data_IF_004751967358
#
_entry.id   IF_004751967358
#
_cell.length_a   1.000
_cell.length_b   1.000
_cell.length_c   1.000
_cell.angle_alpha   90.00
_cell.angle_beta   90.00
_cell.angle_gamma   90.00
#
_symmetry.space_group_name_H-M   'P 1'
#
loop_
_entity.id
_entity.type
_entity.pdbx_description
1 polymer ?
#
# COMPACT_ATOMS: atom_id res chain seq x y z
N UNK A 1 3.07 -19.75 4.63
CA UNK A 1 2.39 -18.91 3.74
C UNK A 1 2.02 -17.22 4.92
N UNK A 2 1.57 -17.59 5.99
CA UNK A 2 1.10 -16.27 7.14
C UNK A 2 2.60 -15.63 6.92
N UNK A 3 3.40 -15.97 7.04
CA UNK A 3 4.78 -15.28 7.30
C UNK A 3 4.92 -14.28 5.94
N UNK A 4 4.83 -14.65 4.63
CA UNK A 4 4.42 -14.21 3.77
C UNK A 4 3.66 -12.93 3.84
N UNK A 5 2.48 -13.26 3.90
CA UNK A 5 1.44 -12.23 4.35
C UNK A 5 1.66 -11.04 5.20
N UNK A 6 2.33 -11.42 6.16
CA UNK A 6 2.69 -10.71 6.74
C UNK A 6 3.95 -9.68 6.49
N UNK A 7 4.78 -10.60 5.88
CA UNK A 7 5.81 -9.29 4.83
C UNK A 7 5.16 -8.48 4.20
N UNK A 8 4.12 -9.10 3.17
CA UNK A 8 3.16 -8.17 2.36
C UNK A 8 2.50 -6.84 3.45
N UNK A 9 1.96 -7.02 4.41
CA UNK A 9 1.54 -5.98 4.76
C UNK A 9 2.05 -5.64 5.75
N UNK A 10 3.54 -5.35 6.07
CA UNK A 10 4.29 -4.82 6.78
C UNK A 10 4.59 -3.63 5.37
N UNK A 11 5.09 -4.35 4.44
CA UNK A 11 5.56 -3.38 3.33
C UNK A 11 4.43 -2.32 2.77
N UNK A 12 3.34 -2.77 3.26
CA UNK A 12 2.45 -2.13 2.54
C UNK A 12 1.91 -0.90 3.82
N UNK A 13 2.46 -0.98 4.80
CA UNK A 13 2.60 0.03 6.09
C UNK A 13 3.60 0.76 5.67
N UNK A 14 4.73 0.51 5.52
CA UNK A 14 5.74 1.52 5.17
C UNK A 14 5.37 2.22 4.10
N UNK A 15 5.06 1.43 3.10
CA UNK A 15 4.86 2.45 1.82
C UNK A 15 3.47 3.65 1.99
N UNK A 16 2.47 2.83 2.76
CA UNK A 16 1.60 4.22 3.11
C UNK A 16 1.67 5.13 3.95
N UNK A 17 3.32 4.80 5.07
CA UNK A 17 4.12 5.95 5.59
C UNK A 17 4.55 6.80 4.97
N UNK A 18 5.36 5.94 3.72
CA UNK A 18 6.23 7.27 2.84
C UNK A 18 5.20 7.50 1.89
N UNK A 19 4.04 7.17 1.42
CA UNK A 19 3.74 7.84 0.73
C UNK A 19 2.68 9.28 1.79
N UNK A 20 2.35 8.87 3.01
CA UNK A 20 1.60 10.30 3.35
C UNK A 20 2.90 11.36 3.82
N UNK A 21 3.72 10.96 3.93
CA UNK A 21 5.02 11.80 4.05
C UNK A 21 5.23 12.98 2.86
N UNK A 22 4.76 12.25 1.18
CA UNK A 22 5.08 13.04 -0.05
C UNK A 22 4.51 14.60 0.48
N UNK A 23 3.05 15.25 0.56
CA UNK A 23 2.68 16.19 0.70
C UNK A 23 3.54 17.23 1.50
N UNK A 24 3.86 16.66 2.59
CA UNK A 24 4.69 16.90 3.82
C UNK A 24 6.17 17.61 3.34
N UNK A 25 6.88 16.27 2.18
CA UNK A 25 8.21 16.76 2.17
C UNK A 25 8.18 18.07 0.72
N UNK A 26 7.00 18.64 0.46
CA UNK A 26 6.76 20.02 -0.55
C UNK A 26 8.02 19.73 -1.36
N UNK A 27 7.71 18.45 -2.52
CA UNK A 27 8.19 18.52 -3.29
C UNK A 27 10.01 18.09 -3.58
N UNK A 28 9.71 17.44 -2.40
CA UNK A 28 11.16 16.95 -1.84
C UNK A 28 12.60 17.71 -1.69
N UNK A 29 11.73 19.38 -0.96
CA UNK A 29 12.69 20.21 -0.42
C UNK A 29 12.57 20.07 1.07
N UNK A 30 12.11 19.65 1.50
CA UNK A 30 12.13 19.72 2.76
C UNK A 30 13.05 17.80 3.35
N UNK A 31 14.19 18.57 4.32
CA UNK A 31 15.30 17.20 4.07
C UNK A 31 14.36 16.20 4.91
N UNK A 32 13.91 16.33 5.88
CA UNK A 32 13.47 15.35 7.24
C UNK A 32 12.31 14.64 6.41
N UNK A 33 11.46 15.14 6.57
CA UNK A 33 10.34 13.86 5.48
C UNK A 33 10.76 13.24 4.32
N UNK A 34 11.66 13.96 3.48
CA UNK A 34 12.48 13.62 2.15
C UNK A 34 13.28 12.40 2.84
N UNK A 35 14.06 12.15 3.90
CA UNK A 35 14.74 11.32 4.03
C UNK A 35 13.91 10.06 4.58
N UNK A 36 12.73 10.55 5.42
CA UNK A 36 11.91 9.59 6.31
C UNK A 36 11.09 8.77 5.20
N UNK A 37 10.53 9.44 4.10
CA UNK A 37 9.94 8.22 2.77
C UNK A 37 10.74 7.64 2.33
N UNK A 38 12.15 8.03 1.80
CA UNK A 38 12.82 7.10 1.36
C UNK A 38 13.14 5.95 1.64
N UNK A 39 13.64 6.16 3.28
CA UNK A 39 13.69 4.70 4.26
C UNK A 39 12.27 3.91 4.19
N UNK A 40 11.56 4.96 4.53
CA UNK A 40 9.66 3.66 4.22
C UNK A 40 9.90 3.13 2.82
N UNK A 41 10.02 3.88 1.73
CA UNK A 41 10.26 3.12 0.45
C UNK A 41 11.07 1.73 0.36
N UNK A 42 12.26 2.52 0.93
CA UNK A 42 13.25 1.17 0.20
C UNK A 42 12.86 0.04 1.52
N UNK A 43 12.46 0.17 2.39
CA UNK A 43 12.43 -1.06 3.54
C UNK A 43 11.03 -1.87 2.70
N UNK A 44 9.91 -0.91 2.09
CA UNK A 44 9.10 -1.52 1.70
C UNK A 44 8.90 -2.57 0.75
N UNK A 45 9.90 -1.70 -0.54
CA UNK A 45 10.28 -2.80 -1.82
C UNK A 45 11.11 -3.70 -1.53
N UNK A 46 12.48 -3.84 -0.34
CA UNK A 46 13.36 -4.76 0.24
C UNK A 46 12.11 -5.92 0.48
N UNK A 47 10.65 -5.35 1.52
CA UNK A 47 9.96 -6.48 2.22
C UNK A 47 9.39 -7.36 0.68
N UNK A 48 9.08 -6.51 0.01
CA UNK A 48 8.41 -7.29 -1.27
C UNK A 48 8.95 -7.82 -2.11
N UNK A 49 10.85 -7.87 -1.98
CA UNK A 49 11.45 -9.18 -2.66
C UNK A 49 10.98 -10.43 -1.45
N UNK A 50 10.72 -10.47 -0.58
CA UNK A 50 10.17 -11.46 -0.33
C UNK A 50 9.09 -12.32 -0.48
N UNK A 51 8.16 -11.67 -0.62
CA UNK A 51 6.91 -11.64 -1.38
C UNK A 51 6.81 -12.06 -2.46
N UNK A 52 7.11 -11.84 -3.79
CA UNK A 52 7.31 -12.18 -4.80
C UNK A 52 7.58 -13.21 -5.38
N UNK A 53 8.75 -13.79 -4.61
CA UNK A 53 9.07 -15.14 -4.67
C UNK A 53 7.96 -16.48 -4.34
N UNK A 54 7.25 -15.56 -3.54
CA UNK A 54 5.61 -16.91 -3.09
C UNK A 54 4.57 -16.62 -3.62
N UNK A 55 3.91 -15.70 -3.55
CA UNK A 55 2.71 -15.00 -4.97
C UNK A 55 2.76 -14.59 -6.03
N UNK A 56 2.15 -14.66 -7.21
CA UNK A 56 2.24 -13.96 -7.91
C UNK A 56 2.29 -12.50 -8.28
N UNK A 57 3.26 -11.94 -9.08
CA UNK A 57 3.34 -10.93 -8.98
C UNK A 57 1.82 -9.79 -9.02
N UNK A 58 1.11 -10.46 -9.85
CA UNK A 58 -0.11 -9.35 -10.44
C UNK A 58 -1.03 -9.70 -8.89
N UNK A 59 -1.14 -10.68 -8.08
CA UNK A 59 -1.59 -10.99 -6.98
C UNK A 59 -1.37 -9.78 -6.14
N UNK A 60 0.08 -9.74 -5.86
CA UNK A 60 1.15 -8.94 -4.74
C UNK A 60 0.82 -7.81 -5.23
N UNK A 61 0.65 -7.49 -6.59
CA UNK A 61 0.51 -5.61 -6.68
C UNK A 61 -1.01 -5.53 -6.33
N UNK A 62 -1.63 -5.97 -7.41
CA UNK A 62 -3.36 -6.05 -6.34
C UNK A 62 -3.67 -5.70 -5.19
N UNK A 63 -2.83 -6.87 -4.21
CA UNK A 63 -3.18 -6.72 -2.94
C UNK A 63 -2.88 -5.19 -2.38
N UNK A 64 -1.32 -4.75 -2.78
CA UNK A 64 -0.71 -3.67 -2.13
C UNK A 64 -1.65 -2.86 -2.56
N UNK A 65 -1.89 -2.07 -3.93
CA UNK A 65 -2.46 -1.49 -4.58
C UNK A 65 -4.04 -1.21 -3.81
N UNK A 66 -4.50 -2.11 -3.44
CA UNK A 66 -5.82 -2.10 -3.26
C UNK A 66 -5.63 -2.17 -1.66
N UNK A 67 -5.40 -2.23 -1.12
CA UNK A 67 -4.77 -1.68 0.79
C UNK A 67 -4.47 -0.46 0.68
N UNK A 68 -3.00 -0.38 -0.22
CA UNK A 68 -2.53 0.99 0.17
C UNK A 68 -3.93 2.28 -0.14
N UNK A 69 -4.37 2.34 -1.47
CA UNK A 69 -5.12 3.26 -1.60
C UNK A 69 -6.37 3.11 -0.63
N UNK A 70 -6.53 2.11 0.10
CA UNK A 70 -7.98 2.47 1.28
C UNK A 70 -7.44 2.97 1.95
N UNK A 71 -6.67 2.18 2.81
CA UNK A 71 -5.67 3.21 3.92
C UNK A 71 -5.35 4.62 4.04
N UNK A 72 -4.47 4.73 2.61
CA UNK A 72 -4.48 6.41 2.26
C UNK A 72 -5.91 7.11 1.97
N UNK A 73 -6.97 6.97 1.25
CA UNK A 73 -7.78 7.24 1.41
C UNK A 73 -8.21 7.48 2.77
N UNK A 74 -8.40 6.98 4.28
CA UNK A 74 -8.67 7.09 5.45
C UNK A 74 -7.62 8.08 6.15
N UNK A 75 -6.53 7.91 6.08
CA UNK A 75 -5.60 8.65 6.60
C UNK A 75 -5.52 10.02 5.99
N UNK A 76 -5.84 10.51 4.25
CA UNK A 76 -5.33 11.49 3.92
C UNK A 76 -6.93 11.82 4.47
N UNK A 77 -7.98 11.77 4.78
CA UNK A 77 -9.33 12.06 5.53
C UNK A 77 -8.84 12.62 6.89
N UNK A 78 -8.30 11.99 7.38
CA UNK A 78 -8.28 12.35 9.12
C UNK A 78 -6.92 13.00 9.17
N UNK A 79 -5.73 13.22 8.68
CA UNK A 79 -4.82 13.78 8.70
C UNK A 79 -4.63 15.91 7.85
N UNK A 80 -5.24 15.29 6.33
CA UNK A 80 -5.13 15.97 5.29
C UNK A 80 -6.90 16.96 5.33
N UNK A 81 -7.78 16.60 5.52
CA UNK A 81 -9.15 15.99 5.64
C UNK A 81 -9.47 16.32 4.43
N UNK A 82 -8.62 16.09 3.23
CA UNK A 82 -9.14 15.20 1.86
C UNK A 82 -10.60 14.27 2.03
N UNK A 83 -11.13 14.99 1.03
CA UNK A 83 -12.61 13.99 1.22
C UNK A 83 -12.61 13.91 -0.21
N UNK A 84 -13.78 12.53 -0.13
CA UNK A 84 -14.24 11.72 -1.45
C UNK A 84 -15.46 12.09 -1.62
N UNK A 85 -16.17 12.01 -3.03
CA UNK A 85 -17.39 12.08 -3.48
C UNK A 85 -17.50 10.31 -2.81
N UNK A 86 -18.94 10.35 -2.68
CA UNK A 86 -19.66 8.77 -2.58
C UNK A 86 -19.22 7.91 -3.96
N UNK A 87 -19.34 8.25 -5.16
CA UNK A 87 -18.81 7.22 -6.22
C UNK A 87 -17.56 7.05 -5.92
N UNK A 88 -16.28 8.09 -5.65
CA UNK A 88 -15.03 7.76 -5.31
C UNK A 88 -15.18 6.67 -3.98
N UNK A 89 -15.91 6.54 -3.15
CA UNK A 89 -15.82 5.94 -2.19
C UNK A 89 -16.71 4.56 -2.06
N UNK A 90 -17.23 4.27 -3.51
CA UNK A 90 -17.71 3.18 -4.00
C UNK A 90 -16.89 2.10 -4.93
N UNK A 91 -16.16 3.05 -5.35
CA UNK A 91 -14.88 2.55 -6.12
C UNK A 91 -13.92 1.81 -5.59
N UNK A 92 -13.75 2.83 -4.00
CA UNK A 92 -12.67 2.01 -3.04
C UNK A 92 -12.99 0.91 -2.81
N UNK A 93 -14.22 0.53 -2.17
CA UNK A 93 -15.10 -0.70 -1.56
C UNK A 93 -15.05 -1.64 -3.00
N UNK A 94 -15.68 -1.11 -3.83
CA UNK A 94 -14.76 -2.31 -5.23
C UNK A 94 -13.35 -2.74 -5.53
N UNK A 95 -12.48 -2.10 -5.07
CA UNK A 95 -11.24 -2.01 -5.12
C UNK A 95 -10.96 -3.52 -4.07
N UNK A 96 -11.91 -3.43 -2.97
CA UNK A 96 -11.21 -4.16 -1.73
C UNK A 96 -12.10 -5.57 -2.11
N UNK A 97 -13.40 -5.76 -2.78
CA UNK A 97 -13.79 -6.31 -2.93
C UNK A 97 -12.86 -7.58 -4.14
N UNK A 98 -12.35 -6.58 -5.13
CA UNK A 98 -11.79 -7.09 -6.38
C UNK A 98 -10.45 -7.85 -5.44
N UNK A 99 -9.78 -7.43 -4.37
CA UNK A 99 -8.69 -7.68 -3.64
C UNK A 99 -8.77 -9.18 -2.88
N UNK A 100 -10.04 -9.00 -2.39
CA UNK A 100 -10.43 -10.12 -1.53
C UNK A 100 -10.97 -11.26 -2.95
N UNK A 101 -11.41 -11.01 -3.75
CA UNK A 101 -11.50 -12.17 -4.80
C UNK A 101 -10.38 -12.62 -5.33
N UNK A 102 -9.42 -12.13 -5.93
CA UNK A 102 -8.03 -12.31 -6.21
C UNK A 102 -7.19 -13.04 -5.07
N UNK A 103 -7.11 -12.86 -3.81
CA UNK A 103 -6.70 -13.60 -3.17
C UNK A 103 -7.01 -14.96 -2.30
N UNK A 104 -8.42 -14.76 -2.78
CA UNK A 104 -9.26 -16.20 -2.84
C UNK A 104 -8.87 -17.33 -3.48
N UNK A 105 -8.23 -17.09 -5.31
CA UNK A 105 -8.16 -17.52 -6.05
C UNK A 105 -6.76 -17.97 -6.45
N UNK A 106 -5.86 -16.82 -5.50
CA UNK A 106 -4.69 -16.62 -6.02
C UNK A 106 -3.93 -17.99 -5.77
N UNK A 107 -3.03 -18.70 -7.13
CA UNK A 107 -2.28 -20.04 -7.01
C UNK A 107 -1.28 -19.33 -6.64
N UNK A 108 -0.29 -20.30 -5.69
CA UNK A 108 1.43 -20.43 -4.95
C UNK A 108 2.35 -20.63 -5.88
N UNK A 109 3.43 -19.37 -6.26
CA UNK A 109 4.56 -20.06 -6.78
C UNK A 109 5.25 -21.17 -6.10
N UNK A 110 5.84 -22.30 -6.81
CA UNK A 110 6.90 -23.37 -5.82
C UNK A 110 8.06 -22.73 -6.18
#
# INVERSE_FOLDING_TARGET
MVKTYIFLIAAIFCEVAGTMLLPISQNFTKLIPTVALSIFYLTAFYLLTFVVIKLPIAIVYATWSGLGIFTIAILGYIFFKQTLAWQAIIGLFLIVIGVILVNSFAGKLN
#
